data_IF_649723239886
#
_entry.id   IF_649723239886
#
_cell.length_a   1.000
_cell.length_b   1.000
_cell.length_c   1.000
_cell.angle_alpha   90.00
_cell.angle_beta   90.00
_cell.angle_gamma   90.00
#
_symmetry.space_group_name_H-M   'P 1'
#
loop_
_entity.id
_entity.type
_entity.pdbx_description
1 polymer ?
#
# COMPACT_ATOMS: atom_id res chain seq x y z
N UNK A 1 -32.77 1.28 2.31
CA UNK A 1 -31.60 1.75 3.04
C UNK A 1 -30.24 1.59 2.85
N UNK A 2 -29.28 1.57 1.77
CA UNK A 2 -28.15 1.12 1.93
C UNK A 2 -26.71 1.79 1.22
N UNK A 3 -26.98 3.15 1.19
CA UNK A 3 -25.94 4.17 0.71
C UNK A 3 -24.97 4.13 1.87
N UNK A 4 -24.67 3.66 3.01
CA UNK A 4 -23.73 3.96 4.27
C UNK A 4 -22.08 3.00 3.78
N UNK A 5 -22.46 1.48 2.72
CA UNK A 5 -21.69 1.00 2.27
C UNK A 5 -20.47 1.07 1.23
N UNK A 6 -21.28 1.92 0.23
CA UNK A 6 -20.72 1.97 -1.23
C UNK A 6 -19.84 3.06 -0.78
N UNK A 7 -19.83 4.01 -0.14
CA UNK A 7 -18.81 4.87 0.42
C UNK A 7 -18.05 4.40 1.45
N UNK A 8 -17.41 3.63 2.13
CA UNK A 8 -16.76 3.17 2.68
C UNK A 8 -15.45 3.38 2.25
N UNK A 9 -14.42 3.40 3.30
CA UNK A 9 -12.71 3.57 3.05
C UNK A 9 -12.70 1.52 2.16
N UNK A 10 -13.02 1.08 2.83
CA UNK A 10 -12.59 -0.17 2.20
C UNK A 10 -13.55 -0.75 0.89
N UNK A 11 -14.59 -0.13 0.74
CA UNK A 11 -15.43 0.11 -0.53
C UNK A 11 -14.59 0.21 -2.15
N UNK A 12 -14.52 1.10 -1.22
CA UNK A 12 -13.42 2.81 -2.35
C UNK A 12 -12.53 2.13 -2.89
N UNK A 13 -11.81 1.80 -1.85
CA UNK A 13 -10.18 0.71 -2.42
C UNK A 13 -11.09 -0.50 -3.09
N UNK A 14 -12.00 -1.10 -3.03
CA UNK A 14 -12.41 -2.46 -3.89
C UNK A 14 -12.68 -2.08 -5.09
N UNK A 15 -12.94 -0.99 -5.67
CA UNK A 15 -13.50 -0.20 -6.21
C UNK A 15 -12.48 0.47 -7.07
N UNK A 16 -11.05 0.96 -6.50
CA UNK A 16 -10.44 1.37 -6.97
C UNK A 16 -9.60 0.54 -7.53
N UNK A 17 -9.27 -0.51 -7.28
CA UNK A 17 -8.46 -2.07 -7.69
C UNK A 17 -9.41 -2.13 -9.11
N UNK A 18 -10.27 -2.51 -8.84
CA UNK A 18 -11.11 -2.46 -10.08
C UNK A 18 -10.98 -1.70 -11.70
N UNK A 19 -10.76 -0.60 -11.06
CA UNK A 19 -10.61 0.83 -11.69
C UNK A 19 -9.47 0.18 -12.14
N UNK A 20 -8.10 0.00 -11.74
CA UNK A 20 -6.79 -0.37 -11.60
C UNK A 20 -6.56 -1.35 -13.25
N UNK A 21 -7.39 -2.38 -12.57
CA UNK A 21 -7.57 -3.95 -13.34
C UNK A 21 -8.00 -3.58 -14.65
N UNK A 22 -8.53 -2.64 -14.70
CA UNK A 22 -8.95 -2.28 -15.95
C UNK A 22 -8.42 -1.25 -16.98
N UNK A 23 -6.97 -0.37 -16.07
CA UNK A 23 -6.44 -0.22 -17.00
C UNK A 23 -7.11 1.59 -16.92
N UNK A 24 -8.12 2.06 -15.73
CA UNK A 24 -8.77 3.44 -15.54
C UNK A 24 -7.68 3.96 -14.71
N UNK A 25 -6.48 4.19 -14.58
CA UNK A 25 -5.60 4.49 -13.84
C UNK A 25 -6.25 5.93 -12.92
N UNK A 26 -6.46 6.82 -13.48
CA UNK A 26 -6.81 8.24 -13.01
C UNK A 26 -8.15 8.05 -12.13
N UNK A 27 -9.04 6.92 -13.01
CA UNK A 27 -10.91 6.59 -12.03
C UNK A 27 -9.84 5.98 -10.47
N UNK A 28 -8.97 5.12 -10.59
CA UNK A 28 -8.16 4.42 -9.65
C UNK A 28 -8.09 5.75 -8.74
N UNK A 29 -6.96 6.55 -9.06
CA UNK A 29 -6.64 7.45 -7.69
C UNK A 29 -7.30 8.49 -7.24
N UNK A 30 -8.84 8.88 -8.27
CA UNK A 30 -9.62 9.19 -7.33
C UNK A 30 -10.57 8.63 -6.40
N UNK A 31 -10.57 7.33 -6.75
CA UNK A 31 -11.33 6.33 -5.99
C UNK A 31 -10.17 6.29 -4.68
N UNK A 32 -9.03 5.89 -4.82
CA UNK A 32 -8.43 6.01 -3.14
C UNK A 32 -8.29 7.15 -2.23
N UNK A 33 -8.47 8.75 -3.04
CA UNK A 33 -8.08 9.90 -2.68
C UNK A 33 -9.52 9.95 -1.72
N UNK A 34 -10.81 9.58 -2.18
CA UNK A 34 -11.83 9.50 -1.66
C UNK A 34 -11.86 8.50 -0.45
N UNK A 35 -11.34 7.54 -0.58
CA UNK A 35 -10.92 6.29 0.52
C UNK A 35 -10.30 7.22 1.69
N UNK A 36 -9.40 7.94 1.41
CA UNK A 36 -8.22 8.73 2.72
C UNK A 36 -9.82 9.14 3.24
N UNK A 37 -10.00 10.32 2.61
CA UNK A 37 -11.20 11.10 2.66
C UNK A 37 -12.32 10.38 3.89
N UNK A 38 -12.98 9.49 3.53
CA UNK A 38 -13.96 8.26 4.11
C UNK A 38 -13.57 7.18 5.18
N UNK A 39 -11.54 7.40 5.10
CA UNK A 39 -11.47 6.79 6.49
C UNK A 39 -11.68 6.76 8.39
N UNK A 40 -12.31 5.96 8.80
CA UNK A 40 -12.96 6.78 9.90
C UNK A 40 -12.36 6.38 11.34
N UNK A 41 -11.20 5.28 11.10
CA UNK A 41 -10.37 4.48 12.26
C UNK A 41 -8.59 4.30 11.46
N UNK A 42 -7.87 3.94 12.29
CA UNK A 42 -6.48 3.90 12.09
C UNK A 42 -6.49 2.41 10.96
N UNK A 43 -7.50 1.72 10.98
CA UNK A 43 -7.17 0.74 10.28
C UNK A 43 -7.98 0.77 8.66
N UNK A 44 -8.94 1.78 8.99
CA UNK A 44 -9.55 2.52 7.50
C UNK A 44 -8.48 3.46 6.75
N UNK A 45 -8.02 4.54 7.15
CA UNK A 45 -6.35 4.52 7.08
C UNK A 45 -5.41 4.22 6.61
N UNK A 46 -4.53 3.30 7.33
CA UNK A 46 -3.88 2.23 7.11
C UNK A 46 -4.12 1.87 5.64
N UNK A 47 -5.77 1.09 5.64
CA UNK A 47 -5.53 0.59 4.17
C UNK A 47 -5.48 1.02 2.91
N UNK A 48 -6.00 2.26 2.88
CA UNK A 48 -6.40 4.22 2.20
C UNK A 48 -4.99 4.21 1.75
N UNK A 49 -4.22 4.39 2.61
CA UNK A 49 -2.68 5.23 2.63
C UNK A 49 -2.06 3.99 1.47
N UNK A 50 -2.10 3.15 2.09
CA UNK A 50 -1.55 1.80 1.31
C UNK A 50 -2.07 1.93 -0.39
N UNK A 51 -3.14 2.04 -0.53
CA UNK A 51 -3.69 1.94 -1.62
C UNK A 51 -3.38 3.71 -2.75
N UNK A 52 -3.18 4.72 -1.92
CA UNK A 52 -2.96 5.92 -1.88
C UNK A 52 -1.10 5.95 -2.05
N UNK A 53 -0.60 5.00 -1.90
CA UNK A 53 0.51 4.73 -2.27
C UNK A 53 1.23 3.80 -3.63
N UNK A 54 0.33 2.74 -4.11
CA UNK A 54 0.34 1.91 -4.47
C UNK A 54 0.13 2.97 -6.30
N UNK A 55 -0.55 3.85 -5.64
CA UNK A 55 -1.06 4.89 -7.39
C UNK A 55 -0.16 5.87 -7.34
N UNK A 56 0.59 6.40 -6.60
CA UNK A 56 1.73 7.27 -7.09
C UNK A 56 2.70 6.75 -8.04
N UNK A 57 3.28 8.12 -9.08
CA UNK A 57 4.22 7.58 -10.33
C UNK A 57 5.59 7.87 -9.48
N UNK A 58 5.34 8.85 -8.82
CA UNK A 58 6.90 9.48 -7.64
C UNK A 58 7.25 8.86 -6.68
N UNK A 59 8.64 7.41 -6.58
CA UNK A 59 9.01 7.05 -5.94
C UNK A 59 8.57 7.19 -4.09
N UNK A 60 9.17 8.83 -3.80
CA UNK A 60 9.04 9.55 -2.82
C UNK A 60 7.78 9.64 -2.33
N UNK A 61 6.80 10.09 -3.24
CA UNK A 61 5.02 10.04 -2.55
C UNK A 61 4.71 8.72 -2.77
N UNK A 62 5.17 7.77 -3.16
CA UNK A 62 4.85 6.30 -2.64
C UNK A 62 5.78 6.03 -0.77
N UNK A 63 6.71 6.44 -0.93
CA UNK A 63 7.61 6.27 0.12
C UNK A 63 6.74 7.07 1.55
N UNK A 64 6.60 7.88 1.30
CA UNK A 64 5.78 9.02 2.05
C UNK A 64 4.24 7.88 2.43
N UNK A 65 3.49 7.46 1.57
CA UNK A 65 2.19 7.10 1.82
C UNK A 65 2.42 5.58 2.31
N UNK A 66 3.47 4.99 1.91
CA UNK A 66 3.84 4.21 2.60
C UNK A 66 4.17 3.66 4.06
N UNK A 67 4.94 5.13 4.66
CA UNK A 67 5.08 4.81 5.70
C UNK A 67 4.21 6.34 6.79
N UNK A 68 3.16 6.37 5.92
CA UNK A 68 1.78 6.48 6.57
C UNK A 68 1.13 4.87 6.94
N UNK A 69 0.94 4.65 6.08
CA UNK A 69 0.04 3.08 6.33
C UNK A 69 0.58 2.24 7.24
N UNK A 70 2.01 2.20 7.37
CA UNK A 70 2.46 1.81 8.63
C UNK A 70 2.33 2.20 9.74
N UNK A 71 2.44 3.84 10.19
CA UNK A 71 2.16 4.61 11.36
C UNK A 71 1.24 4.44 11.59
N UNK A 72 -0.51 4.39 10.07
CA UNK A 72 -1.18 4.02 10.69
C UNK A 72 -1.81 2.24 11.19
N UNK A 73 -1.14 1.86 10.77
CA UNK A 73 -0.99 0.35 11.36
C UNK A 73 -0.58 0.29 12.75
N UNK A 74 0.64 0.52 13.10
CA UNK A 74 1.13 0.60 14.26
C UNK A 74 0.33 0.99 15.58
N UNK A 75 -0.87 2.46 15.16
CA UNK A 75 -1.77 3.24 15.95
C UNK A 75 -2.98 2.19 15.85
N UNK A 76 -3.33 1.10 15.31
CA UNK A 76 -4.64 -0.36 15.64
C UNK A 76 -4.17 -1.36 16.45
N UNK A 77 -5.15 -0.98 17.69
CA UNK A 77 -4.77 -1.85 18.40
C UNK A 77 -5.56 -3.25 18.30
N UNK A 78 -5.61 -4.03 16.52
CA UNK A 78 -6.79 -4.81 16.66
C UNK A 78 -5.70 -5.79 15.75
N UNK A 79 -6.20 -7.15 16.07
CA UNK A 79 -5.10 -8.18 15.73
C UNK A 79 -5.15 -8.00 13.69
N UNK A 80 -6.49 -7.65 13.27
CA UNK A 80 -6.70 -7.85 11.73
C UNK A 80 -5.56 -6.76 10.76
N UNK A 81 -4.91 -6.10 11.91
CA UNK A 81 -3.88 -5.35 10.91
C UNK A 81 -2.45 -6.16 10.54
N UNK A 82 -2.44 -6.86 11.42
CA UNK A 82 -1.31 -8.26 11.17
C UNK A 82 -0.85 -8.85 10.29
N UNK A 83 -1.85 -9.30 9.61
CA UNK A 83 -1.94 -9.22 7.96
C UNK A 83 -1.47 -8.17 7.22
N UNK A 84 -1.75 -7.44 7.17
CA UNK A 84 -1.03 -6.29 6.98
C UNK A 84 0.46 -5.45 6.25
N UNK A 85 1.02 -6.25 7.41
CA UNK A 85 2.37 -6.02 8.26
C UNK A 85 3.21 -6.04 6.55
N UNK A 86 3.20 -7.72 6.55
CA UNK A 86 4.21 -8.40 5.81
C UNK A 86 3.91 -7.17 4.17
N UNK A 87 2.44 -7.18 3.98
CA UNK A 87 2.75 -6.43 2.65
C UNK A 87 3.27 -4.65 2.46
N UNK A 88 3.25 -4.32 3.77
CA UNK A 88 3.29 -2.77 3.90
C UNK A 88 4.95 -2.86 3.78
N UNK A 89 5.69 -4.08 4.69
CA UNK A 89 7.03 -4.18 4.53
C UNK A 89 7.39 -4.44 3.52
N UNK A 90 7.15 -5.14 2.62
CA UNK A 90 7.69 -5.47 1.07
C UNK A 90 7.42 -3.60 0.32
N UNK A 91 6.13 -2.99 0.57
CA UNK A 91 6.32 -1.84 -0.69
C UNK A 91 7.32 -0.79 0.23
N UNK A 92 7.20 -0.93 1.12
CA UNK A 92 8.31 0.22 1.69
C UNK A 92 9.83 -0.48 1.61
N UNK A 93 10.42 -1.42 1.54
CA UNK A 93 11.25 -2.23 0.95
C UNK A 93 11.57 -1.76 -0.62
N UNK A 94 10.41 -1.80 -1.40
CA UNK A 94 10.21 -1.18 -2.81
C UNK A 94 10.51 0.00 -3.00
N UNK A 95 9.86 1.14 -2.22
CA UNK A 95 9.94 2.57 -2.16
C UNK A 95 11.34 2.75 -2.24
N UNK A 96 12.09 2.49 -1.16
CA UNK A 96 13.37 2.90 -0.51
C UNK A 96 13.99 2.41 -1.53
N UNK A 97 14.40 0.91 -2.22
CA UNK A 97 15.32 0.65 -3.13
C UNK A 97 15.10 1.29 -4.64
N UNK A 98 13.70 1.88 -5.04
CA UNK A 98 13.62 2.90 -6.35
C UNK A 98 14.01 4.13 -5.83
N UNK A 99 14.41 4.66 -4.29
CA UNK A 99 15.47 5.90 -4.31
C UNK A 99 16.30 5.40 -3.63
N UNK A 100 16.95 4.08 -3.78
CA UNK A 100 18.80 4.37 -3.43
C UNK A 100 18.83 3.88 -2.77
N UNK A 101 18.04 3.95 -1.68
CA UNK A 101 18.34 3.38 0.09
C UNK A 101 18.35 1.95 0.25
N UNK A 102 19.62 1.84 -0.28
CA UNK A 102 19.63 0.31 0.22
C UNK A 102 19.67 -0.51 1.13
N UNK A 103 20.29 -0.15 2.34
CA UNK A 103 20.01 -0.36 3.41
C UNK A 103 18.37 -0.25 4.23
N UNK A 104 17.86 0.43 4.26
CA UNK A 104 16.46 0.30 4.59
C UNK A 104 15.78 -0.62 3.80
N UNK A 105 15.56 -0.60 2.07
CA UNK A 105 15.41 -1.68 1.51
C UNK A 105 14.93 -3.07 1.69
N UNK A 106 16.67 -3.43 2.52
CA UNK A 106 16.53 -4.82 3.14
C UNK A 106 16.52 -4.96 4.42
N UNK A 107 16.32 -3.74 4.98
CA UNK A 107 15.29 -4.13 6.52
C UNK A 107 14.15 -4.38 6.39
N UNK A 108 13.64 -3.81 5.48
CA UNK A 108 12.08 -3.62 5.52
C UNK A 108 11.94 -5.07 4.74
N UNK A 109 12.56 -5.57 3.79
CA UNK A 109 12.84 -7.07 3.07
C UNK A 109 12.69 -7.82 4.37
N UNK A 110 13.68 -7.88 5.13
CA UNK A 110 14.01 -8.70 6.23
C UNK A 110 12.67 -8.58 7.05
N UNK A 111 12.50 -7.75 7.51
CA UNK A 111 10.68 -7.60 8.21
C UNK A 111 9.32 -7.96 7.48
N UNK A 112 9.71 -8.03 6.17
CA UNK A 112 8.21 -8.94 5.37
C UNK A 112 8.60 -10.27 5.95
N UNK A 113 9.51 -10.92 5.60
CA UNK A 113 10.55 -12.30 5.27
C UNK A 113 10.20 -12.86 7.23
N UNK A 114 10.61 -12.62 8.10
CA UNK A 114 10.04 -12.23 9.35
C UNK A 114 8.53 -12.82 9.64
N UNK A 115 7.34 -12.07 8.91
CA UNK A 115 6.63 -11.90 8.81
C UNK A 115 5.90 -13.13 7.70
N UNK A 116 6.64 -14.29 7.10
CA UNK A 116 6.51 -15.24 6.19
C UNK A 116 6.45 -14.77 4.69
N UNK A 117 6.73 -13.31 4.41
CA UNK A 117 6.91 -13.00 2.79
C UNK A 117 7.63 -12.65 2.31
N UNK A 118 8.24 -13.72 1.71
CA UNK A 118 9.55 -12.94 1.06
C UNK A 118 9.94 -12.70 -0.15
N UNK A 119 10.64 -11.27 -0.05
CA UNK A 119 10.77 -10.74 -1.09
C UNK A 119 11.89 -10.84 -2.08
N UNK A 120 11.93 -11.33 -3.16
CA UNK A 120 13.28 -11.79 -3.73
C UNK A 120 13.94 -10.86 -4.68
N UNK A 121 14.77 -10.00 -3.66
CA UNK A 121 15.82 -8.47 -4.62
C UNK A 121 16.30 -9.00 -5.62
N UNK A 122 15.42 -8.41 -6.39
CA UNK A 122 16.06 -8.93 -8.29
C UNK A 122 17.64 -7.54 -8.31
N UNK A 123 18.25 -8.66 -8.20
CA UNK A 123 19.51 -8.07 -8.92
C UNK A 123 18.93 -7.81 -10.48
N UNK A 124 20.11 -7.09 -11.34
CA UNK A 124 19.75 -6.46 -12.41
C UNK A 124 19.48 -7.31 -13.72
N UNK A 125 18.79 -7.86 -13.56
CA UNK A 125 18.26 -8.75 -15.08
C UNK A 125 16.53 -9.17 -14.94
N UNK A 126 15.58 -8.15 -14.57
CA UNK A 126 14.42 -8.31 -15.50
C UNK A 126 14.05 -7.25 -16.27
N UNK A 127 14.69 -6.78 -17.03
CA UNK A 127 13.59 -6.27 -18.56
C UNK A 127 13.67 -7.39 -19.17
N UNK A 128 12.82 -7.64 -19.69
CA UNK A 128 11.83 -8.43 -20.25
C UNK A 128 11.74 -9.70 -19.56
N UNK A 129 9.71 -9.99 -19.21
CA UNK A 129 9.11 -11.47 -19.63
C UNK A 129 7.78 -11.09 -19.89
N UNK A 130 7.02 -11.27 -20.90
CA UNK A 130 6.11 -11.30 -21.74
C UNK A 130 4.97 -10.02 -21.28
#
# INVERSE_FOLDING_TARGET
MTAKSENSAAALCMQGTQAEYAGRLEEARDLYRRAWEAARDDFDACVAAHYMARSQDDPAQALRWNEIALARAQAVDDERVQDFYPSLYVNLGRSHELLGHTKQALRYYQLAADFGLNHESGGENRLFSM
#
